data_IF_606913483750
#
_entry.id   IF_606913483750
#
_cell.length_a   1.000
_cell.length_b   1.000
_cell.length_c   1.000
_cell.angle_alpha   90.00
_cell.angle_beta   90.00
_cell.angle_gamma   90.00
#
_symmetry.space_group_name_H-M   'P 1'
#
loop_
_entity.id
_entity.type
_entity.pdbx_description
1 polymer ?
#
# COMPACT_ATOMS: atom_id res chain seq x y z
N UNK A 1 -36.04 76.99 -22.60
CA UNK A 1 -35.76 75.86 -22.32
C UNK A 1 -35.55 75.05 -22.59
N UNK A 2 -34.23 74.35 -22.20
CA UNK A 2 -33.61 73.15 -22.54
C UNK A 2 -33.80 71.53 -21.46
N UNK A 3 -34.30 71.12 -21.73
CA UNK A 3 -34.84 69.37 -21.12
C UNK A 3 -33.06 68.30 -21.19
N UNK A 4 -32.66 68.66 -20.05
CA UNK A 4 -31.67 67.75 -20.14
C UNK A 4 -32.79 65.92 -19.77
N UNK A 5 -32.68 64.57 -20.94
CA UNK A 5 -32.99 63.64 -20.49
C UNK A 5 -31.81 62.60 -19.87
N UNK A 6 -31.60 62.68 -18.22
CA UNK A 6 -30.99 62.07 -17.88
C UNK A 6 -31.18 60.07 -17.97
N UNK A 7 -30.60 59.62 -19.04
CA UNK A 7 -30.53 57.91 -19.06
C UNK A 7 -29.92 57.21 -18.12
N UNK A 8 -30.52 56.88 -17.05
CA UNK A 8 -29.83 55.88 -16.07
C UNK A 8 -29.34 54.22 -16.82
N UNK A 9 -28.37 54.12 -17.09
CA UNK A 9 -28.23 52.70 -17.18
C UNK A 9 -27.70 51.94 -16.16
N UNK A 10 -29.04 50.69 -15.92
CA UNK A 10 -29.35 49.73 -14.96
C UNK A 10 -27.97 48.74 -15.71
N UNK A 11 -26.88 48.58 -14.74
CA UNK A 11 -26.14 47.23 -14.87
C UNK A 11 -26.42 46.19 -14.64
N UNK A 12 -27.18 45.54 -15.10
CA UNK A 12 -27.53 43.65 -14.60
C UNK A 12 -26.31 42.69 -14.62
N UNK A 13 -25.52 42.99 -12.78
CA UNK A 13 -24.65 41.65 -12.85
C UNK A 13 -24.88 40.49 -12.80
N UNK A 14 -24.73 39.93 -13.80
CA UNK A 14 -25.03 38.71 -14.14
C UNK A 14 -24.08 37.80 -13.35
N UNK A 15 -24.98 36.98 -12.22
CA UNK A 15 -24.40 35.97 -11.52
C UNK A 15 -24.09 34.84 -12.24
N UNK A 16 -23.02 34.31 -12.73
CA UNK A 16 -22.67 32.96 -13.35
C UNK A 16 -22.47 32.28 -11.79
N UNK A 17 -23.44 30.79 -11.74
CA UNK A 17 -23.32 30.08 -11.52
C UNK A 17 -21.85 29.36 -10.83
N UNK A 18 -21.69 29.13 -9.65
CA UNK A 18 -20.57 28.24 -9.78
C UNK A 18 -20.86 27.01 -9.68
N UNK A 19 -20.45 26.00 -10.50
CA UNK A 19 -20.98 24.81 -10.39
C UNK A 19 -20.00 24.19 -9.72
N UNK A 20 -19.99 23.94 -8.83
CA UNK A 20 -19.28 22.93 -7.74
C UNK A 20 -18.94 21.52 -8.50
N UNK A 21 -18.02 21.43 -9.41
CA UNK A 21 -17.74 19.52 -9.55
C UNK A 21 -17.73 19.26 -8.28
N UNK A 22 -18.53 18.07 -8.07
CA UNK A 22 -18.61 17.28 -7.15
C UNK A 22 -17.13 16.10 -7.63
N UNK A 23 -16.00 16.50 -6.36
CA UNK A 23 -15.10 15.75 -6.17
C UNK A 23 -15.04 14.66 -6.30
N UNK A 24 -15.17 13.28 -6.75
CA UNK A 24 -15.60 11.83 -6.18
C UNK A 24 -14.86 11.98 -4.57
N UNK A 25 -15.49 11.37 -4.33
CA UNK A 25 -14.90 11.05 -2.55
C UNK A 25 -13.96 10.03 -2.60
N UNK A 26 -13.08 10.23 -1.82
CA UNK A 26 -11.82 9.00 -1.56
C UNK A 26 -12.33 7.95 -1.38
N UNK A 27 -11.86 6.62 -2.24
CA UNK A 27 -12.69 5.40 -1.87
C UNK A 27 -11.58 4.45 -0.88
N UNK A 28 -12.52 4.08 0.00
CA UNK A 28 -11.51 3.07 1.51
C UNK A 28 -12.07 1.30 1.02
N UNK A 29 -11.12 0.76 0.81
CA UNK A 29 -10.92 -0.35 0.76
C UNK A 29 -10.30 -1.39 1.51
N UNK A 30 -10.67 -2.37 1.48
CA UNK A 30 -10.09 -3.61 2.64
C UNK A 30 -9.06 -4.33 1.56
N UNK A 31 -8.12 -4.84 2.29
CA UNK A 31 -6.93 -5.81 1.67
C UNK A 31 -7.69 -7.16 1.35
N UNK A 32 -7.95 -7.91 0.25
CA UNK A 32 -8.69 -9.19 0.11
C UNK A 32 -7.26 -9.96 0.09
N UNK A 33 -7.41 -10.68 1.61
CA UNK A 33 -6.01 -11.76 1.74
C UNK A 33 -6.33 -12.35 1.04
N UNK A 34 -7.49 -13.34 0.24
CA UNK A 34 -7.49 -14.26 -0.93
C UNK A 34 -7.01 -14.52 -1.65
N UNK A 35 -7.14 -12.70 -2.51
CA UNK A 35 -6.07 -12.62 -3.61
C UNK A 35 -4.59 -11.67 -3.68
N UNK A 36 -4.02 -11.87 -2.57
CA UNK A 36 -3.03 -11.01 -2.45
C UNK A 36 -1.82 -11.74 -2.04
N UNK A 37 -0.45 -11.33 -2.27
CA UNK A 37 0.39 -12.08 -1.56
C UNK A 37 1.48 -10.72 -1.13
N UNK A 38 2.13 -11.53 0.18
CA UNK A 38 2.97 -10.53 1.13
C UNK A 38 3.91 -11.50 1.06
N UNK A 39 5.29 -11.11 -0.22
CA UNK A 39 6.08 -11.69 -0.24
C UNK A 39 7.42 -11.71 -0.17
N UNK A 40 8.52 -12.24 0.20
CA UNK A 40 9.82 -11.70 0.39
C UNK A 40 10.73 -12.72 -0.36
N UNK A 41 12.02 -12.46 -0.54
CA UNK A 41 13.39 -12.95 -0.97
C UNK A 41 14.57 -12.83 -0.24
N UNK A 42 15.41 -13.97 0.40
CA UNK A 42 16.67 -13.51 0.92
C UNK A 42 17.61 -14.31 0.37
N UNK A 43 18.64 -14.17 0.47
CA UNK A 43 19.88 -14.70 -0.33
C UNK A 43 20.46 -15.81 0.73
N UNK A 44 20.15 -17.34 0.77
CA UNK A 44 20.81 -17.95 1.11
C UNK A 44 21.89 -19.00 0.63
N UNK A 45 23.21 -18.74 0.91
CA UNK A 45 24.28 -18.74 0.19
C UNK A 45 24.69 -18.53 -1.56
N UNK A 46 24.24 -19.16 -2.50
CA UNK A 46 24.20 -18.96 -3.69
C UNK A 46 22.64 -19.07 -4.16
N UNK A 47 21.90 -19.33 -3.79
CA UNK A 47 20.14 -19.02 -4.44
C UNK A 47 19.35 -18.31 -3.11
N UNK A 48 18.21 -17.80 -3.53
CA UNK A 48 17.14 -17.30 -2.68
C UNK A 48 16.40 -18.23 -2.04
N UNK A 49 16.09 -17.66 -0.58
CA UNK A 49 15.19 -18.16 -0.39
C UNK A 49 13.47 -17.55 -0.24
N UNK A 50 12.58 -18.31 -0.85
CA UNK A 50 10.83 -17.44 -1.12
C UNK A 50 10.54 -17.47 0.38
N UNK A 51 9.97 -16.73 0.79
CA UNK A 51 9.07 -16.81 2.04
C UNK A 51 7.73 -15.44 1.66
N UNK A 52 6.45 -16.13 2.22
CA UNK A 52 5.36 -14.85 2.64
C UNK A 52 4.91 -14.89 4.08
N UNK A 53 4.16 -13.99 4.36
CA UNK A 53 2.99 -14.38 5.18
C UNK A 53 1.92 -14.12 4.61
N UNK A 54 0.75 -14.97 5.61
CA UNK A 54 -0.46 -16.04 5.34
C UNK A 54 -1.57 -14.87 5.85
N UNK A 55 -1.19 -14.38 6.96
CA UNK A 55 -2.18 -13.69 7.67
C UNK A 55 -1.41 -11.94 7.72
N UNK A 56 -2.77 -11.19 7.23
CA UNK A 56 -2.22 -10.07 7.36
C UNK A 56 -3.57 -9.27 6.99
N UNK A 57 -4.04 -8.08 7.57
CA UNK A 57 -4.91 -6.65 7.68
C UNK A 57 -4.67 -5.54 7.12
N UNK A 58 -5.59 -5.05 5.90
CA UNK A 58 -4.99 -3.24 5.68
C UNK A 58 -6.26 -2.93 5.51
N UNK A 59 -6.37 -1.52 5.32
CA UNK A 59 -6.45 -0.35 4.84
C UNK A 59 -6.04 0.41 3.93
N UNK A 60 -6.56 0.64 2.72
CA UNK A 60 -6.15 1.72 1.63
C UNK A 60 -7.39 3.00 1.26
N UNK A 61 -7.25 3.76 1.65
CA UNK A 61 -7.56 5.40 1.20
C UNK A 61 -7.30 5.70 0.16
N UNK A 62 -8.04 5.88 -0.82
CA UNK A 62 -7.36 5.78 -2.06
C UNK A 62 -8.30 6.84 -2.92
N UNK A 63 -7.46 8.22 -3.10
CA UNK A 63 -8.41 8.80 -3.86
C UNK A 63 -7.75 9.53 -5.33
N UNK A 64 -8.08 9.30 -6.49
CA UNK A 64 -7.79 9.33 -7.59
C UNK A 64 -7.56 10.27 -8.37
N UNK A 65 -7.85 11.58 -7.45
CA UNK A 65 -7.92 13.02 -7.70
C UNK A 65 -7.04 13.39 -6.80
N UNK A 66 -6.82 13.24 -5.97
CA UNK A 66 -5.42 13.62 -4.99
C UNK A 66 -5.11 12.72 -4.58
N UNK A 67 -4.46 11.92 -5.31
CA UNK A 67 -3.19 10.81 -4.67
C UNK A 67 -2.51 11.10 -3.37
N UNK A 68 -1.91 12.65 -3.25
CA UNK A 68 -1.60 12.42 -2.17
C UNK A 68 -2.30 12.91 -0.63
N UNK A 69 -3.71 12.63 -1.09
CA UNK A 69 -4.43 12.25 0.23
C UNK A 69 -4.77 10.99 0.67
N UNK A 70 -4.17 10.14 -0.51
CA UNK A 70 -4.21 8.89 -0.14
C UNK A 70 -3.38 8.04 0.99
N UNK A 71 -3.66 6.98 1.50
CA UNK A 71 -2.94 6.28 3.40
C UNK A 71 -3.26 4.67 2.98
N UNK A 72 -2.52 4.11 2.96
CA UNK A 72 -2.10 2.57 3.43
C UNK A 72 -1.88 2.46 4.91
N UNK A 73 -2.69 1.85 5.46
CA UNK A 73 -2.11 0.88 6.93
C UNK A 73 -2.20 -0.29 6.79
N UNK A 74 -1.41 -1.52 7.44
CA UNK A 74 -1.36 -2.70 7.16
C UNK A 74 -0.85 -3.25 8.90
N UNK A 75 -1.40 -4.34 8.89
CA UNK A 75 -0.93 -5.08 10.45
C UNK A 75 -0.45 -7.07 10.02
N UNK A 76 0.82 -7.14 10.29
CA UNK A 76 0.83 -8.44 9.22
C UNK A 76 0.91 -9.69 10.57
N UNK A 77 0.84 -10.69 10.91
CA UNK A 77 1.05 -11.56 11.92
C UNK A 77 2.40 -12.46 11.84
N UNK A 78 3.29 -12.00 12.73
CA UNK A 78 4.71 -12.92 12.53
C UNK A 78 4.78 -14.37 12.60
N UNK A 79 3.40 -14.82 13.32
CA UNK A 79 3.05 -16.25 13.11
C UNK A 79 3.05 -16.46 11.61
N UNK A 80 2.33 -16.07 10.89
CA UNK A 80 1.59 -16.64 9.61
C UNK A 80 2.86 -16.88 8.58
N UNK A 81 4.27 -16.32 8.95
CA UNK A 81 5.20 -16.97 8.06
C UNK A 81 5.73 -17.84 7.79
N UNK A 82 5.70 -18.03 6.19
CA UNK A 82 6.06 -19.38 5.81
C UNK A 82 7.40 -18.99 4.64
N UNK A 83 7.93 -20.22 4.41
CA UNK A 83 9.08 -20.42 3.56
C UNK A 83 8.93 -21.84 2.67
N UNK A 84 7.73 -22.46 3.28
CA UNK A 84 7.44 -23.69 2.80
C UNK A 84 8.32 -24.95 3.28
N UNK A 85 8.76 -24.57 4.39
CA UNK A 85 9.65 -25.21 5.29
C UNK A 85 9.62 -25.33 7.01
N UNK A 86 8.95 -26.40 7.48
CA UNK A 86 8.22 -26.29 8.72
C UNK A 86 9.79 -26.13 10.08
N UNK A 87 10.35 -26.50 9.64
CA UNK A 87 11.69 -26.01 10.63
C UNK A 87 12.20 -25.05 10.21
N UNK A 88 12.23 -24.58 9.45
CA UNK A 88 13.26 -23.02 9.11
C UNK A 88 11.78 -22.01 9.65
N UNK A 89 10.08 -22.16 9.10
CA UNK A 89 9.49 -21.52 9.74
C UNK A 89 9.23 -21.38 11.03
N UNK A 90 9.43 -22.43 11.52
CA UNK A 90 9.75 -22.20 13.22
C UNK A 90 11.21 -22.02 13.57
N UNK A 91 12.39 -21.48 13.40
CA UNK A 91 13.31 -20.92 13.73
C UNK A 91 12.83 -19.63 13.29
N UNK A 92 12.21 -18.84 12.33
CA UNK A 92 12.07 -17.63 12.00
C UNK A 92 11.30 -17.31 12.90
N UNK A 93 10.02 -17.94 13.70
CA UNK A 93 9.38 -17.08 15.02
C UNK A 93 10.25 -17.29 16.30
N UNK A 94 11.30 -17.66 16.27
CA UNK A 94 12.17 -17.46 17.87
C UNK A 94 12.76 -16.03 17.82
N UNK A 95 13.51 -15.75 18.68
CA UNK A 95 14.05 -14.72 19.11
C UNK A 95 15.10 -14.41 18.33
N UNK A 96 15.79 -15.87 17.53
CA UNK A 96 16.80 -15.42 16.61
C UNK A 96 16.43 -14.51 15.61
N UNK A 97 15.37 -14.70 15.26
CA UNK A 97 14.77 -13.62 13.95
C UNK A 97 13.24 -12.86 14.68
N UNK A 98 11.98 -12.79 13.95
CA UNK A 98 11.38 -12.38 14.08
C UNK A 98 10.61 -12.27 15.80
N UNK A 99 10.67 -13.19 16.31
CA UNK A 99 10.52 -13.31 18.24
C UNK A 99 9.03 -12.63 18.49
N UNK A 100 8.32 -13.70 17.60
CA UNK A 100 7.02 -13.93 18.03
C UNK A 100 6.23 -13.52 18.96
N UNK A 101 7.11 -13.93 20.36
CA UNK A 101 6.11 -13.69 21.42
C UNK A 101 6.72 -12.61 21.87
N UNK A 102 7.40 -11.85 21.17
CA UNK A 102 7.61 -10.24 22.17
C UNK A 102 6.73 -9.16 21.12
N UNK A 103 6.90 -9.53 20.07
CA UNK A 103 6.63 -8.51 18.73
C UNK A 103 5.75 -9.77 17.68
N UNK A 104 4.14 -9.65 18.09
CA UNK A 104 3.77 -10.56 17.09
C UNK A 104 3.28 -10.10 16.02
N UNK A 105 3.62 -8.98 15.61
CA UNK A 105 2.96 -8.04 14.20
C UNK A 105 4.28 -7.44 13.82
N UNK A 106 4.33 -7.25 12.41
CA UNK A 106 4.85 -6.37 11.70
C UNK A 106 3.81 -5.33 11.47
N UNK A 107 4.06 -3.94 11.37
CA UNK A 107 2.97 -2.95 11.10
C UNK A 107 3.69 -1.87 9.82
N UNK A 108 3.13 -1.30 9.13
CA UNK A 108 2.85 -0.47 8.10
C UNK A 108 2.16 0.59 8.12
N UNK A 109 2.92 1.80 8.45
CA UNK A 109 1.80 2.94 8.04
C UNK A 109 2.48 4.21 7.14
N UNK A 110 1.61 4.45 6.05
CA UNK A 110 1.62 5.56 4.75
C UNK A 110 1.89 7.00 5.76
N UNK A 111 2.69 7.91 5.52
CA UNK A 111 3.34 9.13 5.84
C UNK A 111 3.25 9.85 4.87
N UNK A 112 3.60 9.42 3.61
CA UNK A 112 3.06 10.52 2.76
C UNK A 112 3.17 9.39 1.14
N UNK A 113 2.00 9.74 0.06
CA UNK A 113 2.45 9.00 -0.93
C UNK A 113 2.65 10.25 -2.27
N UNK A 114 4.07 10.02 -3.21
CA UNK A 114 4.86 10.76 -3.87
C UNK A 114 4.21 10.51 -5.33
N UNK A 115 3.81 10.94 -6.29
CA UNK A 115 3.26 10.64 -7.64
C UNK A 115 4.63 10.19 -8.18
N UNK A 116 4.80 9.75 -9.28
CA UNK A 116 5.56 8.93 -10.26
C UNK A 116 5.77 9.46 -11.18
N UNK A 117 6.31 8.88 -12.56
CA UNK A 117 6.14 9.03 -13.46
C UNK A 117 5.32 9.15 -14.61
N UNK A 118 4.44 8.46 -14.04
CA UNK A 118 3.09 8.45 -15.24
C UNK A 118 1.84 8.72 -13.25
N UNK A 119 0.53 8.48 -14.07
CA UNK A 119 -0.92 8.47 -13.46
C UNK A 119 -0.84 6.88 -12.87
N UNK A 120 0.16 5.84 -13.20
CA UNK A 120 -0.21 4.52 -12.18
C UNK A 120 1.13 4.27 -11.22
N UNK A 121 2.02 5.24 -11.60
CA UNK A 121 3.10 4.91 -10.76
C UNK A 121 3.67 6.04 -9.38
N UNK A 122 3.44 5.47 -7.99
CA UNK A 122 3.66 6.35 -7.10
C UNK A 122 4.59 6.11 -6.41
N UNK A 123 5.15 6.64 -5.21
CA UNK A 123 6.36 6.00 -4.33
C UNK A 123 5.10 6.32 -2.60
N UNK A 124 5.01 5.28 -1.92
CA UNK A 124 4.30 5.20 -0.80
C UNK A 124 5.49 5.08 0.53
N UNK A 125 5.47 6.30 0.88
CA UNK A 125 6.67 6.61 2.01
C UNK A 125 5.65 6.24 3.06
N UNK A 126 6.69 5.32 3.96
CA UNK A 126 6.01 5.03 5.06
C UNK A 126 6.52 4.52 6.17
N UNK A 127 5.68 4.60 7.62
CA UNK A 127 6.84 3.61 8.79
C UNK A 127 6.93 2.02 9.00
N UNK A 128 7.78 1.59 8.57
CA UNK A 128 7.54 -0.34 8.70
C UNK A 128 7.88 -0.37 9.97
N UNK A 129 7.34 -1.10 10.62
CA UNK A 129 8.07 -1.65 12.36
C UNK A 129 8.00 -2.78 12.05
N UNK A 130 9.03 -3.28 12.21
CA UNK A 130 9.51 -4.73 12.48
C UNK A 130 10.24 -4.93 13.91
N UNK A 131 9.52 -6.34 14.72
CA UNK A 131 10.30 -6.37 16.03
C UNK A 131 10.64 -5.16 16.97
N UNK A 132 9.75 -4.30 16.70
CA UNK A 132 9.45 -2.94 17.74
C UNK A 132 10.71 -2.43 17.22
N UNK A 133 10.96 -2.28 16.33
CA UNK A 133 11.98 -1.21 15.70
C UNK A 133 11.30 -0.28 13.97
N UNK A 134 10.83 0.62 14.25
CA UNK A 134 10.34 1.87 13.40
C UNK A 134 11.09 2.34 12.67
N UNK A 135 11.46 2.17 11.20
CA UNK A 135 12.26 2.92 10.19
C UNK A 135 11.23 3.70 8.64
N UNK A 136 11.48 4.45 8.68
CA UNK A 136 10.65 5.16 7.58
C UNK A 136 11.25 3.94 6.05
N UNK A 137 10.33 3.92 5.00
CA UNK A 137 10.46 3.18 4.07
C UNK A 137 10.01 3.68 2.39
N UNK A 138 10.37 3.49 1.82
CA UNK A 138 9.16 3.77 0.41
C UNK A 138 9.40 2.53 -0.45
N UNK A 139 8.15 2.56 -0.78
CA UNK A 139 7.58 1.13 -1.64
C UNK A 139 7.37 1.68 -3.03
N UNK A 140 7.54 1.38 -4.30
CA UNK A 140 7.73 1.76 -5.26
C UNK A 140 6.25 1.04 -5.84
N UNK A 141 5.32 1.68 -6.31
CA UNK A 141 4.51 1.05 -5.63
C UNK A 141 3.46 1.52 -7.75
N UNK A 142 2.94 0.34 -8.09
CA UNK A 142 2.43 0.37 -9.24
C UNK A 142 0.61 0.49 -8.78
N UNK A 143 -0.35 0.96 -9.55
CA UNK A 143 -1.73 0.73 -10.05
C UNK A 143 -1.68 0.16 -10.56
N UNK A 144 -2.77 -0.85 -10.42
CA UNK A 144 -2.85 -2.02 -12.03
C UNK A 144 -4.43 -1.88 -12.27
N UNK A 145 -5.42 -1.07 -11.79
CA UNK A 145 -6.32 -0.85 -11.86
C UNK A 145 -7.54 -0.80 -11.18
N UNK A 146 -8.80 -0.11 -11.32
CA UNK A 146 -10.33 -0.72 -10.49
C UNK A 146 -11.11 -0.58 -11.10
N UNK A 147 -12.40 -0.93 -10.38
CA UNK A 147 -13.79 -1.29 -11.45
C UNK A 147 -14.64 -2.12 -10.33
N UNK A 148 -15.52 -1.43 -10.99
CA UNK A 148 -16.76 -2.92 -10.13
C UNK A 148 -16.93 -3.99 -10.81
N UNK A 149 -16.81 -4.83 -9.78
CA UNK A 149 -16.86 -6.33 -9.98
C UNK A 149 -18.68 -6.84 -9.81
N UNK A 150 -19.41 -7.14 -11.05
CA UNK A 150 -20.65 -7.47 -10.98
C UNK A 150 -20.73 -9.29 -11.81
N UNK A 151 -20.94 -10.10 -11.70
CA UNK A 151 -20.85 -11.24 -11.81
C UNK A 151 -22.23 -12.41 -11.81
N UNK A 152 -22.77 -12.54 -13.06
CA UNK A 152 -24.39 -13.22 -12.81
C UNK A 152 -25.34 -12.74 -11.62
N UNK A 153 -24.96 -11.34 -11.86
CA UNK A 153 -26.13 -10.62 -10.73
C UNK A 153 -25.57 -9.70 -9.69
N UNK A 154 -24.50 -10.64 -8.63
CA UNK A 154 -23.88 -10.78 -7.77
C UNK A 154 -22.82 -9.51 -7.84
N UNK A 155 -23.27 -8.58 -6.66
CA UNK A 155 -22.32 -7.18 -6.34
C UNK A 155 -20.82 -8.04 -5.36
N UNK A 156 -19.57 -7.80 -6.40
CA UNK A 156 -18.77 -8.33 -5.33
C UNK A 156 -18.08 -6.76 -5.22
N UNK A 157 -18.52 -5.60 -4.81
CA UNK A 157 -18.25 -4.29 -4.91
C UNK A 157 -16.78 -3.93 -5.66
N UNK A 158 -16.30 -2.17 -5.44
CA UNK A 158 -15.24 -2.42 -6.36
C UNK A 158 -14.34 -2.54 -5.84
N UNK A 159 -13.40 -3.63 -7.23
CA UNK A 159 -11.99 -3.87 -7.29
C UNK A 159 -10.93 -2.87 -7.42
N UNK A 160 -9.47 -3.09 -6.91
CA UNK A 160 -8.81 -2.66 -7.14
C UNK A 160 -7.44 -3.19 -6.96
N UNK A 161 -6.55 -3.24 -7.81
CA UNK A 161 -4.71 -3.84 -7.53
C UNK A 161 -4.31 -2.87 -8.12
N UNK A 162 -2.90 -3.49 -7.05
CA UNK A 162 -2.11 -2.77 -6.99
C UNK A 162 -0.40 -3.85 -6.79
N UNK A 163 0.65 -3.52 -7.31
CA UNK A 163 2.01 -4.17 -7.23
C UNK A 163 2.90 -3.01 -6.77
N UNK A 164 3.46 -3.33 -5.49
CA UNK A 164 4.50 -2.64 -4.60
C UNK A 164 6.00 -3.93 -4.26
N UNK A 165 6.95 -3.09 -4.40
CA UNK A 165 8.23 -3.51 -4.45
C UNK A 165 9.33 -2.59 -3.25
N UNK A 166 9.44 -3.11 -2.51
CA UNK A 166 10.82 -2.56 -1.68
C UNK A 166 12.12 -3.33 -1.40
N UNK A 167 13.25 -3.03 -1.18
CA UNK A 167 14.53 -3.45 -0.56
C UNK A 167 14.88 -2.89 0.68
N UNK A 168 14.68 -3.84 1.30
CA UNK A 168 15.54 -3.50 2.85
C UNK A 168 17.33 -3.35 2.74
N UNK A 169 17.59 -2.59 3.04
CA UNK A 169 19.01 -3.11 2.10
C UNK A 169 19.95 -4.08 3.47
N UNK A 170 19.64 -3.66 5.06
CA UNK A 170 20.01 -4.38 5.61
C UNK A 170 19.22 -4.98 6.99
N UNK A 171 18.70 -6.13 6.88
CA UNK A 171 17.89 -6.51 7.60
C UNK A 171 18.44 -6.34 9.40
N UNK A 172 19.39 -6.30 9.64
CA UNK A 172 19.90 -6.28 10.74
C UNK A 172 19.57 -4.76 11.79
N UNK A 173 19.58 -4.03 10.96
CA UNK A 173 18.93 -2.87 11.14
C UNK A 173 17.47 -2.75 12.18
N UNK A 174 17.09 -3.51 11.65
CA UNK A 174 15.07 -3.94 12.42
C UNK A 174 15.72 -5.18 13.63
N UNK A 175 17.59 -5.68 14.20
CA UNK A 175 17.33 -6.49 14.95
C UNK A 175 17.30 -7.93 14.48
N UNK A 176 17.29 -8.19 13.41
CA UNK A 176 17.33 -9.54 12.50
C UNK A 176 19.09 -9.92 12.26
N UNK A 177 19.52 -10.08 13.41
CA UNK A 177 20.97 -10.29 13.29
C UNK A 177 21.39 -11.60 12.73
N UNK A 178 21.16 -12.43 13.31
CA UNK A 178 21.24 -14.11 13.27
C UNK A 178 21.52 -13.91 11.93
N UNK A 179 22.86 -15.19 11.54
CA UNK A 179 24.18 -15.58 10.59
C UNK A 179 24.66 -16.62 10.87
N UNK A 180 25.42 -17.02 10.05
CA UNK A 180 26.26 -17.89 10.13
C UNK A 180 27.34 -17.90 9.08
N UNK A 181 28.78 -17.87 9.75
CA UNK A 181 29.61 -17.25 9.01
C UNK A 181 30.50 -18.20 8.19
N UNK A 182 30.79 -18.69 6.75
CA UNK A 182 31.24 -19.52 6.32
C UNK A 182 32.63 -20.21 6.22
N UNK A 183 33.43 -21.46 6.29
CA UNK A 183 34.90 -21.64 6.64
C UNK A 183 35.66 -20.49 5.27
N UNK A 184 35.20 -20.42 4.78
CA UNK A 184 35.71 -20.38 3.28
C UNK A 184 35.43 -18.63 3.46
N UNK A 185 34.66 -17.66 4.12
CA UNK A 185 34.66 -16.18 4.54
C UNK A 185 33.00 -16.29 3.95
N UNK A 186 32.53 -15.34 3.99
CA UNK A 186 31.43 -14.59 4.23
C UNK A 186 30.17 -15.16 5.40
N UNK A 187 28.84 -14.87 4.42
CA UNK A 187 27.52 -14.99 5.81
C UNK A 187 26.91 -15.84 4.78
N UNK A 188 26.20 -16.93 5.34
CA UNK A 188 25.18 -17.99 4.86
C UNK A 188 23.78 -17.35 4.36
N UNK A 189 23.29 -16.43 4.96
CA UNK A 189 22.22 -15.02 4.85
C UNK A 189 22.90 -14.11 4.43
N UNK A 190 21.91 -13.17 3.21
CA UNK A 190 22.21 -12.09 2.61
C UNK A 190 21.79 -11.15 3.92
N UNK A 191 22.15 -9.73 4.20
CA UNK A 191 21.31 -8.84 4.92
C UNK A 191 20.16 -8.28 4.36
N UNK A 192 20.44 -7.56 2.78
CA UNK A 192 19.41 -7.52 1.92
C UNK A 192 18.14 -8.48 1.56
N UNK A 193 17.19 -8.45 1.78
CA UNK A 193 15.68 -8.34 1.88
C UNK A 193 14.84 -7.89 0.70
N UNK A 194 14.41 -8.79 -0.34
CA UNK A 194 13.63 -8.17 -1.67
C UNK A 194 12.48 -8.38 -1.22
N UNK A 195 10.91 -7.28 -0.77
CA UNK A 195 9.89 -7.37 -0.24
C UNK A 195 8.69 -7.53 -1.60
N UNK A 196 8.26 -8.06 -2.01
CA UNK A 196 7.15 -7.92 -3.43
C UNK A 196 5.79 -8.11 -2.81
N UNK A 197 4.77 -7.16 -2.67
CA UNK A 197 3.11 -7.26 -2.67
C UNK A 197 2.80 -7.19 -3.74
N UNK A 198 1.93 -8.10 -4.01
CA UNK A 198 0.72 -8.32 -5.08
C UNK A 198 -0.68 -8.39 -4.40
N UNK A 199 -0.81 -7.05 -4.55
CA UNK A 199 -2.71 -6.45 -3.62
C UNK A 199 -3.93 -6.17 -4.47
N UNK A 200 -4.78 -6.97 -4.15
CA UNK A 200 -5.87 -6.96 -4.47
C UNK A 200 -6.61 -6.54 -3.24
N UNK A 201 -7.71 -5.72 -3.13
CA UNK A 201 -8.73 -4.55 -2.73
C UNK A 201 -9.92 -4.38 -2.81
N UNK A 202 -10.91 -4.32 -1.99
CA UNK A 202 -12.11 -4.70 -2.32
C UNK A 202 -12.42 -3.45 -1.85
N UNK A 203 -14.00 -2.82 -2.02
CA UNK A 203 -14.65 -1.47 -1.43
C UNK A 203 -16.13 -2.19 -1.45
N UNK A 204 -16.99 -2.21 -0.57
CA UNK A 204 -18.54 -2.61 -0.61
C UNK A 204 -19.23 -1.21 -0.22
N UNK A 205 -18.07 -0.38 -0.32
CA UNK A 205 -19.13 1.49 -0.55
C UNK A 205 -19.43 1.59 -2.12
N UNK A 206 -20.93 2.36 -1.65
CA UNK A 206 -21.06 2.04 -3.18
C UNK A 206 -20.40 3.45 -3.66
N UNK A 207 -19.76 3.40 -5.03
CA UNK A 207 -19.13 4.67 -5.74
C UNK A 207 -19.68 5.61 -5.96
N UNK A 208 -19.38 7.10 -5.53
CA UNK A 208 -19.97 7.91 -5.88
C UNK A 208 -20.37 7.96 -7.52
N UNK A 209 -21.20 8.34 -7.13
CA UNK A 209 -21.89 8.77 -8.67
C UNK A 209 -21.32 9.68 -9.67
N UNK A 210 -20.57 9.43 -10.42
CA UNK A 210 -19.88 9.78 -11.64
C UNK A 210 -18.69 9.09 -12.79
N UNK A 211 -18.63 7.48 -11.49
CA UNK A 211 -17.26 6.78 -12.67
C UNK A 211 -17.50 5.85 -13.39
N UNK A 212 -18.97 5.86 -13.90
CA UNK A 212 -19.41 5.44 -15.17
C UNK A 212 -19.30 5.94 -16.62
N UNK A 213 -18.18 5.90 -17.04
CA UNK A 213 -18.13 5.69 -18.76
C UNK A 213 -16.67 6.17 -19.22
N UNK A 214 -16.04 5.19 -19.81
CA UNK A 214 -15.76 4.29 -21.24
C UNK A 214 -15.19 3.61 -21.09
#
# INVERSE_FOLDING_TARGET
>A
VKRFASILAALTLATIPFVRVAAADPISFQIDRAHSDVGFDVRHFFNKVHGKFTEYDGSIVYDPKNLTASTVSVTIRDSSITTNNERRDTHLRTQDFFWQEKYPTITFKSTKIVPGRDENHFQVVGDLTIRGVTKSVTLDTEFLGMGSAMISGNDFGTQAGFLATLTIPDRKEYGLIWNKTLDQGGTMLGDDVAITLNIAAVSHSAPAAGAAKK
#
